data_IF_505766253041
#
_entry.id   IF_505766253041
#
_cell.length_a   1.000
_cell.length_b   1.000
_cell.length_c   1.000
_cell.angle_alpha   90.00
_cell.angle_beta   90.00
_cell.angle_gamma   90.00
#
_symmetry.space_group_name_H-M   'P 1'
#
loop_
_entity.id
_entity.type
_entity.pdbx_description
1 polymer ?
#
# COMPACT_ATOMS: atom_id res chain seq x y z
N UNK A 1 4.42 7.80 16.64
CA UNK A 1 4.66 6.69 15.67
C UNK A 1 5.59 8.27 15.02
N UNK A 2 7.22 8.90 14.94
CA UNK A 2 6.82 9.53 13.62
C UNK A 2 7.58 9.15 12.58
N UNK A 3 6.64 9.33 11.53
CA UNK A 3 6.79 8.61 9.73
C UNK A 3 7.97 9.23 9.63
N UNK A 4 8.51 8.58 9.24
CA UNK A 4 9.99 8.67 8.43
C UNK A 4 9.70 8.56 6.76
N UNK A 5 9.67 10.43 6.49
CA UNK A 5 8.81 10.28 4.70
C UNK A 5 9.77 9.59 3.91
N UNK A 6 11.26 9.68 4.40
CA UNK A 6 12.34 9.62 3.96
C UNK A 6 12.04 7.92 3.22
N UNK A 7 11.29 7.22 3.93
CA UNK A 7 10.86 5.77 3.21
C UNK A 7 9.09 5.93 2.22
N UNK A 8 9.36 6.04 1.30
CA UNK A 8 8.48 5.68 0.14
C UNK A 8 7.22 4.86 0.76
N UNK A 9 6.03 5.16 0.73
CA UNK A 9 5.01 4.29 1.14
C UNK A 9 4.42 4.06 0.13
N UNK A 10 3.78 2.63 -0.67
CA UNK A 10 2.95 2.03 -1.71
C UNK A 10 1.78 1.64 -1.52
N UNK A 11 0.58 2.03 -2.28
CA UNK A 11 -0.80 1.34 -1.73
C UNK A 11 -0.37 -0.40 -2.40
N UNK A 12 -1.08 -1.40 -1.96
CA UNK A 12 -1.30 -2.62 -2.71
C UNK A 12 -2.40 -2.74 -2.95
N UNK A 13 -2.34 -3.72 -3.57
CA UNK A 13 -4.39 -4.22 -3.79
C UNK A 13 -4.18 -5.85 -4.61
N UNK A 14 -5.75 -6.65 -4.46
CA UNK A 14 -5.72 -7.65 -5.54
C UNK A 14 -6.67 -7.31 -6.24
N UNK A 15 -7.18 -8.03 -7.02
CA UNK A 15 -8.68 -7.40 -7.66
C UNK A 15 -9.57 -6.65 -6.85
N UNK A 16 -10.22 -5.59 -7.52
CA UNK A 16 -11.24 -4.41 -6.98
C UNK A 16 -10.28 -3.48 -6.15
N UNK A 17 -10.75 -2.25 -6.36
CA UNK A 17 -10.09 -1.04 -5.66
C UNK A 17 -10.67 -0.56 -4.77
N UNK A 18 -11.77 -0.85 -4.13
CA UNK A 18 -13.10 -0.40 -3.20
C UNK A 18 -12.24 -0.25 -1.67
N UNK A 19 -12.01 -1.37 -1.67
CA UNK A 19 -11.19 -1.42 0.22
C UNK A 19 -10.17 -0.75 0.00
N UNK A 20 -9.23 -1.06 -0.95
CA UNK A 20 -7.83 0.19 -1.54
C UNK A 20 -7.92 1.61 -0.88
N UNK A 21 -9.35 2.05 -1.95
CA UNK A 21 -9.61 3.41 -1.94
C UNK A 21 -10.28 4.03 -0.47
N UNK A 22 -11.27 3.67 0.34
CA UNK A 22 -11.36 3.42 1.27
C UNK A 22 -9.77 2.97 2.61
N UNK A 23 -8.79 2.60 2.57
CA UNK A 23 -7.89 2.51 2.63
C UNK A 23 -7.42 3.89 3.17
N UNK A 24 -6.61 3.92 1.44
CA UNK A 24 -6.24 5.68 1.46
C UNK A 24 -6.75 6.52 2.05
N UNK A 25 -8.06 6.92 1.74
CA UNK A 25 -8.52 8.14 2.48
C UNK A 25 -8.07 8.10 3.80
N UNK A 26 -8.36 7.14 4.64
CA UNK A 26 -8.39 6.66 6.03
C UNK A 26 -6.87 6.82 6.68
N UNK A 27 -5.55 6.98 5.79
CA UNK A 27 -4.43 6.99 6.20
C UNK A 27 -4.02 8.26 5.43
N UNK A 28 -4.44 8.94 4.44
CA UNK A 28 -4.16 10.16 4.38
C UNK A 28 -4.91 11.29 5.38
N UNK A 29 -5.98 10.71 6.43
CA UNK A 29 -6.31 11.46 7.08
C UNK A 29 -5.47 11.35 8.51
N UNK A 30 -4.44 10.80 8.52
CA UNK A 30 -3.78 10.38 9.37
C UNK A 30 -2.59 11.39 9.25
N UNK A 31 -1.90 11.90 7.88
CA UNK A 31 -1.02 12.20 7.06
C UNK A 31 -0.32 11.71 6.54
N UNK A 32 -0.51 10.44 6.03
CA UNK A 32 0.50 9.18 5.54
C UNK A 32 -0.10 9.31 3.85
N UNK A 33 0.95 9.85 3.10
CA UNK A 33 0.38 9.43 1.97
C UNK A 33 1.27 8.68 1.10
N UNK A 34 0.68 7.90 0.07
CA UNK A 34 1.19 7.20 -0.82
C UNK A 34 2.11 7.60 -1.77
N UNK A 35 2.84 7.24 -2.47
CA UNK A 35 3.83 7.53 -3.80
C UNK A 35 2.64 7.47 -4.93
N UNK A 36 2.69 5.78 -4.96
CA UNK A 36 1.75 5.14 -5.82
C UNK A 36 0.95 3.96 -5.09
N UNK A 37 -0.29 3.28 -6.17
CA UNK A 37 -0.70 2.20 -5.86
C UNK A 37 -0.54 1.34 -6.99
N UNK A 38 0.13 -0.32 -6.54
CA UNK A 38 -0.19 -1.20 -7.28
C UNK A 38 -1.15 -2.14 -7.40
N UNK A 39 -1.75 -2.98 -8.46
CA UNK A 39 -2.20 -4.15 -8.32
C UNK A 39 -0.81 -4.72 -8.16
N UNK A 40 -1.64 -6.30 -7.13
CA UNK A 40 -0.59 -7.35 -7.16
C UNK A 40 -1.16 -8.82 -8.19
N UNK A 41 -0.45 -9.08 -8.64
CA UNK A 41 -0.54 -10.10 -9.62
C UNK A 41 -0.69 -11.74 -8.93
N UNK A 42 -1.18 -12.46 -10.26
CA UNK A 42 -1.83 -13.54 -9.86
C UNK A 42 -1.07 -14.64 -8.86
N UNK A 43 0.04 -14.40 -8.66
CA UNK A 43 1.15 -15.64 -7.75
C UNK A 43 0.60 -15.15 -6.14
N UNK A 44 0.90 -13.73 -6.58
CA UNK A 44 0.17 -13.55 -4.86
C UNK A 44 -0.99 -13.56 -4.58
N UNK A 45 -2.10 -12.96 -5.44
CA UNK A 45 -3.25 -12.81 -5.34
C UNK A 45 -3.98 -14.28 -5.54
N UNK A 46 -3.43 -15.56 -5.70
CA UNK A 46 -3.88 -16.72 -5.46
C UNK A 46 -4.29 -16.88 -3.73
N UNK A 47 -3.33 -16.74 -3.37
CA UNK A 47 -2.83 -16.50 -2.12
C UNK A 47 -3.32 -16.34 -0.76
N UNK A 48 -3.79 -14.70 -1.36
CA UNK A 48 -4.24 -13.73 -0.16
C UNK A 48 -5.72 -13.48 -0.80
N UNK A 49 -6.46 -14.11 -2.24
CA UNK A 49 -7.84 -13.32 -2.27
C UNK A 49 -8.22 -12.58 -3.02
N UNK A 50 -9.15 -12.31 -3.91
CA UNK A 50 -9.67 -11.09 -4.31
C UNK A 50 -9.68 -9.73 -3.07
N UNK A 51 -9.99 -8.35 -3.50
CA UNK A 51 -10.27 -7.52 -2.44
C UNK A 51 -9.34 -7.17 -1.34
N UNK A 52 -8.24 -7.96 -1.51
CA UNK A 52 -7.16 -7.66 -0.58
C UNK A 52 -6.83 -6.02 -0.63
N UNK A 53 -6.03 -5.92 0.08
CA UNK A 53 -5.43 -4.29 -0.03
C UNK A 53 -4.29 -4.23 1.17
N UNK A 54 -3.46 -3.65 0.82
CA UNK A 54 -2.38 -2.94 2.00
C UNK A 54 -1.30 -1.94 1.87
N UNK A 55 -0.16 -2.15 2.58
CA UNK A 55 0.46 -0.68 1.84
C UNK A 55 2.60 -1.65 2.00
N UNK A 56 3.05 -1.13 0.91
CA UNK A 56 4.85 -1.60 1.44
C UNK A 56 5.17 -0.02 1.97
N UNK A 57 6.19 -0.25 2.77
CA UNK A 57 7.62 0.28 2.99
C UNK A 57 8.51 0.14 2.70
N UNK A 58 9.24 1.39 1.45
CA UNK A 58 10.53 0.56 1.11
C UNK A 58 11.70 1.28 1.94
N UNK A 59 12.54 0.54 2.79
CA UNK A 59 13.82 1.07 3.45
C UNK A 59 15.00 1.33 2.28
N UNK A 60 15.43 2.36 2.45
CA UNK A 60 16.55 2.76 1.62
C UNK A 60 17.84 1.24 1.69
N UNK A 61 18.13 1.68 0.48
CA UNK A 61 19.56 0.44 0.20
C UNK A 61 20.53 1.07 0.89
N UNK A 62 20.68 0.19 1.65
CA UNK A 62 22.17 0.54 2.09
C UNK A 62 23.45 0.42 1.25
N UNK A 63 23.84 1.80 0.97
CA UNK A 63 25.13 2.17 0.25
C UNK A 63 26.13 1.35 1.22
#
# INVERSE_FOLDING_TARGET
MDLDERFPIYGIYSDGTENLDNFVKKVEEKGIKFKECYQIGPTIGTHVGPETFGFIAVEKAKN
#
